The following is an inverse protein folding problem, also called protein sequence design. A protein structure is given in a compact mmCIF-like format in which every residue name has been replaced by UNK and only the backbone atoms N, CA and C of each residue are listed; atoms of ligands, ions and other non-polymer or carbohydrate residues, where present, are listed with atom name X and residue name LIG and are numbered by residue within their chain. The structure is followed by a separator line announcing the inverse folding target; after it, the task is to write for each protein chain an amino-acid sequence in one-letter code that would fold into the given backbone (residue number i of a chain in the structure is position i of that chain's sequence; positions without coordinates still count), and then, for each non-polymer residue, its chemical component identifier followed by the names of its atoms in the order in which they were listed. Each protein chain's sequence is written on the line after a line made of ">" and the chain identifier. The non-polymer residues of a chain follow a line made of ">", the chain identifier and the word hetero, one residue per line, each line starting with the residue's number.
data_IF_729194132214
#
_entry.id   IF_729194132214
#
_cell.length_a   1.000
_cell.length_b   1.000
_cell.length_c   1.000
_cell.angle_alpha   90.00
_cell.angle_beta   90.00
_cell.angle_gamma   90.00
#
_symmetry.space_group_name_H-M   'P 1'
#
loop_
_entity.id
_entity.type
_entity.pdbx_description
1 polymer ?
#
# COMPACT_ATOMS: atom_id res chain seq x y z
N UNK A 1 -8.54 14.05 -2.40
CA UNK A 1 -9.41 12.87 -3.32
C UNK A 1 -9.81 12.28 -2.42
N UNK A 2 -11.22 11.66 -2.93
CA UNK A 2 -11.45 10.60 -0.96
C UNK A 2 -10.76 9.31 -1.37
N UNK A 3 -10.62 8.35 -0.16
CA UNK A 3 -10.44 7.13 -0.27
C UNK A 3 -10.95 6.21 -1.65
N UNK A 4 -12.19 6.32 -1.67
CA UNK A 4 -12.87 5.15 -2.65
C UNK A 4 -12.63 6.11 -4.29
N UNK A 5 -12.01 6.91 -4.39
CA UNK A 5 -12.04 7.71 -5.68
C UNK A 5 -10.47 6.86 -5.79
N UNK A 6 -9.12 6.90 -5.19
CA UNK A 6 -8.30 6.53 -5.16
C UNK A 6 -8.29 4.88 -5.83
N UNK A 7 -9.25 4.11 -4.64
CA UNK A 7 -9.14 2.73 -5.23
C UNK A 7 -9.45 2.26 -6.21
N UNK A 8 -10.57 3.27 -6.73
CA UNK A 8 -11.34 3.06 -8.00
C UNK A 8 -10.06 3.30 -9.16
N UNK A 9 -9.33 4.34 -9.20
CA UNK A 9 -8.33 4.49 -10.12
C UNK A 9 -7.51 3.53 -10.15
N UNK A 10 -7.05 2.34 -9.54
CA UNK A 10 -6.15 1.70 -9.42
C UNK A 10 -6.68 0.21 -8.93
N UNK A 11 -8.37 0.31 -9.60
CA UNK A 11 -8.81 -1.02 -9.66
C UNK A 11 -8.96 -1.91 -8.35
N UNK A 12 -8.06 -1.35 -6.68
CA UNK A 12 -8.34 -2.25 -5.55
C UNK A 12 -9.79 -2.65 -5.13
N UNK A 13 -9.44 -3.45 -4.54
CA UNK A 13 -10.62 -4.60 -3.38
C UNK A 13 -9.61 -4.74 -2.44
N UNK A 14 -10.42 -4.98 -1.36
CA UNK A 14 -10.40 -5.45 -0.35
C UNK A 14 -11.16 -6.51 0.12
N UNK A 15 -10.68 -7.89 0.22
CA UNK A 15 -11.59 -8.73 0.43
C UNK A 15 -11.18 -9.82 1.83
N UNK A 16 -12.35 -10.17 2.75
CA UNK A 16 -11.46 -11.40 3.37
C UNK A 16 -12.53 -13.18 2.86
N UNK A 17 -11.48 -13.81 3.17
CA UNK A 17 -11.50 -15.13 2.48
C UNK A 17 -12.65 -16.00 3.73
N UNK A 18 -12.83 -17.08 3.39
CA UNK A 18 -13.59 -17.24 4.30
C UNK A 18 -13.35 -17.87 5.82
N UNK A 19 -11.79 -18.18 5.66
CA UNK A 19 -10.73 -18.57 6.54
C UNK A 19 -10.78 -17.34 7.64
N UNK A 20 -11.01 -16.04 7.33
CA UNK A 20 -10.59 -15.18 8.05
C UNK A 20 -9.75 -14.33 7.46
N UNK A 21 -8.94 -14.48 6.29
CA UNK A 21 -7.79 -14.57 6.00
C UNK A 21 -8.02 -13.28 4.68
N UNK A 22 -7.20 -11.83 5.34
CA UNK A 22 -7.59 -10.59 4.51
C UNK A 22 -6.50 -10.79 3.33
N UNK A 23 -7.21 -10.09 2.10
CA UNK A 23 -6.53 -10.21 0.68
C UNK A 23 -7.06 -9.17 -0.18
N UNK A 24 -5.59 -7.90 -0.60
CA UNK A 24 -5.54 -6.97 -1.44
C UNK A 24 -5.70 -7.51 -2.81
N UNK A 25 -6.44 -7.28 -3.48
CA UNK A 25 -6.69 -7.50 -5.09
C UNK A 25 -6.78 -5.75 -5.48
N UNK A 26 -6.37 -6.53 -6.60
CA UNK A 26 -5.81 -5.61 -7.92
C UNK A 26 -4.77 -4.07 -7.90
N UNK A 27 -4.29 -3.32 -8.17
CA UNK A 27 -3.73 -2.29 -8.15
C UNK A 27 -1.75 -2.55 -8.99
N UNK A 28 -2.51 -3.80 -9.31
CA UNK A 28 -0.91 -4.59 -10.16
C UNK A 28 -0.21 -4.56 -9.57
N UNK A 29 1.29 -3.76 -9.66
CA UNK A 29 2.37 -4.26 -8.80
C UNK A 29 1.81 -4.24 -6.90
N UNK A 30 0.98 -3.12 -6.41
CA UNK A 30 1.04 -3.26 -5.85
C UNK A 30 0.45 -4.28 -5.16
N UNK A 31 -0.40 -5.30 -5.53
CA UNK A 31 -1.51 -6.77 -4.99
C UNK A 31 -0.01 -7.34 -4.28
N UNK A 32 1.18 -7.64 -5.05
CA UNK A 32 1.95 -8.59 -4.22
C UNK A 32 2.53 -8.24 -3.11
N UNK A 33 3.25 -6.51 -3.58
CA UNK A 33 3.49 -6.00 -1.70
C UNK A 33 2.35 -6.30 -0.82
N UNK A 34 1.10 -5.64 -0.69
CA UNK A 34 0.05 -5.44 -0.18
C UNK A 34 -0.03 -7.48 0.34
N UNK A 35 -0.36 -8.14 -0.64
CA UNK A 35 -0.40 -9.52 -0.10
C UNK A 35 0.21 -10.08 0.76
N UNK A 36 1.39 -9.84 1.18
CA UNK A 36 2.86 -9.85 1.97
C UNK A 36 2.73 -9.05 3.55
N UNK A 37 2.65 -7.97 2.63
CA UNK A 37 2.44 -6.48 3.66
C UNK A 37 1.60 -6.96 4.54
N UNK A 38 1.14 -7.17 5.67
CA UNK A 38 -0.10 -7.74 6.58
C UNK A 38 -0.13 -6.92 8.04
N UNK A 39 1.18 -6.29 8.25
CA UNK A 39 1.74 -5.74 9.90
C UNK A 39 1.36 -4.62 9.86
N UNK A 40 0.13 -4.40 10.38
CA UNK A 40 0.34 -3.24 10.90
C UNK A 40 1.32 -2.43 10.99
N UNK A 41 2.38 -2.87 12.07
CA UNK A 41 3.93 -2.38 12.02
C UNK A 41 4.42 -1.95 11.46
N UNK A 42 4.67 -2.95 10.22
CA UNK A 42 5.28 -2.87 8.96
C UNK A 42 4.67 -1.51 7.80
N UNK A 43 3.22 -1.66 8.22
CA UNK A 43 2.81 -0.57 7.39
C UNK A 43 2.72 0.67 7.58
N UNK A 44 2.55 0.97 9.24
CA UNK A 44 2.99 1.78 9.83
C UNK A 44 4.91 2.79 9.56
N UNK A 45 5.33 1.69 9.38
CA UNK A 45 6.68 2.52 8.81
C UNK A 45 7.13 2.29 7.32
N UNK A 46 6.25 1.78 6.71
CA UNK A 46 6.13 2.55 5.33
C UNK A 46 5.57 3.55 5.11
N UNK A 47 4.04 4.09 6.01
CA UNK A 47 3.31 5.28 6.16
C UNK A 47 4.02 6.37 6.93
N UNK A 48 5.13 6.00 7.94
CA UNK A 48 5.95 7.11 8.12
C UNK A 48 7.69 7.40 7.37
N UNK A 49 7.77 6.50 6.23
CA UNK A 49 8.87 7.01 5.31
C UNK A 49 7.90 7.59 4.24
N UNK A 50 6.88 6.98 4.09
CA UNK A 50 5.66 8.38 3.21
C UNK A 50 5.79 9.64 3.69
N UNK A 51 5.40 9.65 4.87
CA UNK A 51 5.14 10.86 5.49
C UNK A 51 6.55 12.04 5.35
N UNK A 52 7.39 11.29 5.31
CA UNK A 52 8.92 11.85 5.24
C UNK A 52 9.06 12.48 4.01
N UNK A 53 9.12 11.90 3.23
CA UNK A 53 8.80 12.40 1.55
C UNK A 53 7.79 13.41 1.65
N UNK A 54 6.41 13.45 1.41
CA UNK A 54 5.63 14.20 1.43
C UNK A 54 5.74 15.84 2.03
N UNK A 55 6.46 15.75 3.54
CA UNK A 55 7.14 17.10 3.87
C UNK A 55 8.43 17.58 3.06
N UNK A 56 8.97 16.71 2.33
CA UNK A 56 10.09 17.35 2.04
C UNK A 56 11.32 16.84 2.51
N UNK A 57 11.52 15.94 3.10
CA UNK A 57 12.64 15.92 3.91
C UNK A 57 13.64 15.12 2.57
N UNK A 58 14.86 15.44 3.31
CA UNK A 58 15.81 14.68 2.27
C UNK A 58 15.94 13.01 2.59
N UNK A 59 16.73 12.81 1.33
CA UNK A 59 16.45 10.92 1.40
C UNK A 59 17.51 10.54 2.93
N UNK A 60 17.06 9.14 3.78
CA UNK A 60 17.58 8.32 3.84
C UNK A 60 18.31 7.81 3.63
N UNK A 61 19.40 7.06 4.31
CA UNK A 61 20.38 6.33 3.79
C UNK A 61 19.46 4.99 2.97
N UNK A 62 18.41 4.92 3.55
CA UNK A 62 17.96 3.30 2.80
C UNK A 62 16.28 3.23 2.93
N UNK A 63 15.85 3.17 1.59
CA UNK A 63 14.60 3.45 1.03
C UNK A 63 13.97 2.85 -0.19
N UNK A 64 14.89 1.55 -0.05
CA UNK A 64 14.40 0.51 -0.93
C UNK A 64 13.46 -0.57 0.15
N UNK A 65 12.28 -1.03 -0.35
CA UNK A 65 11.98 -2.22 0.49
C UNK A 65 11.70 -3.36 0.11
N UNK A 66 12.60 -4.82 -0.05
CA UNK A 66 12.07 -5.57 -0.88
C UNK A 66 11.20 -6.58 -0.20
N UNK A 67 9.88 -6.71 -0.55
CA UNK A 67 8.95 -7.74 0.00
C UNK A 67 9.18 -8.62 -0.96
N UNK A 68 9.63 -9.83 -0.81
CA UNK A 68 9.70 -11.44 -1.55
C UNK A 68 10.15 -11.28 -2.89
N UNK A 69 9.63 -10.86 -3.88
CA UNK A 69 10.20 -10.71 -5.38
C UNK A 69 9.77 -9.36 -5.97
N UNK A 70 9.09 -8.43 -5.28
CA UNK A 70 9.14 -7.35 -5.47
C UNK A 70 10.19 -6.06 -4.71
N UNK A 71 11.09 -5.55 -5.13
CA UNK A 71 11.43 -4.27 -4.69
C UNK A 71 10.74 -2.88 -4.61
N UNK A 72 10.18 -2.05 -3.40
CA UNK A 72 9.73 -0.87 -3.93
C UNK A 72 10.54 0.08 -3.42
N UNK A 73 10.70 1.21 -4.39
CA UNK A 73 11.92 2.42 -4.45
C UNK A 73 10.74 3.52 -4.16
N UNK A 74 10.74 4.22 -2.95
CA UNK A 74 10.07 5.63 -2.71
C UNK A 74 11.14 6.87 -3.24
N UNK A 75 10.68 7.43 -3.97
CA UNK A 75 11.42 8.52 -4.72
C UNK A 75 9.82 10.22 -4.09
N UNK A 76 10.79 11.24 -3.67
CA UNK A 76 9.98 12.54 -3.98
C UNK A 76 8.46 12.29 -5.17
N UNK A 77 9.30 11.34 -6.49
CA UNK A 77 7.95 11.70 -7.30
C UNK A 77 6.56 10.47 -7.04
N UNK A 78 7.12 10.02 -6.02
CA UNK A 78 6.26 8.42 -6.14
C UNK A 78 6.98 7.12 -5.47
N UNK A 79 5.52 6.17 -5.56
CA UNK A 79 6.70 4.66 -5.00
C UNK A 79 6.49 3.77 -6.77
N UNK A 80 7.64 3.71 -6.65
CA UNK A 80 8.05 2.82 -7.73
C UNK A 80 8.31 1.01 -7.30
N UNK A 81 7.49 0.15 -8.41
CA UNK A 81 7.43 -1.07 -7.69
C UNK A 81 8.53 -1.90 -9.30
N UNK A 82 9.18 -2.04 -8.03
CA UNK A 82 10.38 -3.16 -9.30
C UNK A 82 10.30 -4.61 -9.49
N UNK A 83 9.82 -5.24 -10.25
CA UNK A 83 9.60 -6.67 -10.47
C UNK A 83 10.96 -7.28 -10.99
N UNK A 84 11.37 -8.59 -11.16
CA UNK A 84 12.63 -8.95 -11.92
C UNK A 84 12.02 -9.71 -12.59
N UNK A 85 11.91 -8.92 -13.84
CA UNK A 85 11.39 -9.72 -15.55
C UNK A 85 9.76 -9.70 -15.77
N UNK A 86 9.64 -8.32 -15.18
CA UNK A 86 8.18 -7.84 -15.74
C UNK A 86 8.51 -6.56 -16.30
N UNK A 87 8.29 -6.22 -17.70
CA UNK A 87 8.48 -5.09 -18.39
C UNK A 87 7.65 -3.74 -18.39
N UNK A 88 6.16 -3.77 -17.51
CA UNK A 88 5.50 -3.25 -17.18
C UNK A 88 5.64 -2.13 -16.15
N UNK A 89 7.29 -2.14 -15.58
CA UNK A 89 8.08 -1.00 -14.50
C UNK A 89 7.45 0.03 -14.06
N UNK A 90 6.63 0.61 -14.53
CA UNK A 90 6.71 2.48 -14.58
C UNK A 90 5.49 3.31 -15.10
N UNK A 91 4.81 2.39 -13.57
CA UNK A 91 3.78 3.19 -12.89
C UNK A 91 4.00 3.24 -11.55
N UNK A 92 4.66 5.00 -11.62
CA UNK A 92 5.27 5.84 -10.19
C UNK A 92 3.58 5.73 -9.34
N UNK A 93 3.57 5.51 -8.39
CA UNK A 93 2.23 5.68 -7.77
C UNK A 93 2.51 7.27 -7.27
N UNK A 94 2.11 7.95 -7.20
CA UNK A 94 1.86 9.32 -6.18
C UNK A 94 1.91 9.61 -4.73
N UNK A 95 2.89 9.51 -4.16
CA UNK A 95 3.33 9.57 -2.92
C UNK A 95 1.31 9.56 -1.47
N UNK A 96 0.83 10.58 -2.41
CA UNK A 96 -0.70 10.94 -2.05
C UNK A 96 -1.35 9.66 -1.88
N UNK A 97 -1.55 9.38 -3.36
CA UNK A 97 -2.27 8.28 -3.23
C UNK A 97 -2.09 6.94 -3.12
N UNK A 98 -0.59 6.27 -2.76
CA UNK A 98 -0.48 5.58 -2.25
C UNK A 98 -0.03 5.80 -0.25
N UNK A 99 -0.21 6.86 -0.13
CA UNK A 99 -0.80 7.17 1.69
C UNK A 99 -2.07 6.62 1.87
N UNK A 100 -3.02 6.91 1.05
CA UNK A 100 -4.30 6.64 0.76
C UNK A 100 -4.93 5.33 1.01
N UNK A 101 -3.62 4.41 -0.75
CA UNK A 101 -3.68 3.13 -0.33
C UNK A 101 -3.46 2.22 1.14
N UNK A 102 -2.13 2.66 1.52
CA UNK A 102 -1.80 1.86 2.64
C UNK A 102 -2.49 2.11 3.88
N UNK A 103 -3.36 3.58 4.15
CA UNK A 103 -3.76 3.54 5.23
C UNK A 103 -5.15 3.04 4.85
N UNK A 104 -5.65 2.65 3.91
CA UNK A 104 -6.94 2.01 4.19
C UNK A 104 -6.79 0.81 4.33
N UNK A 105 -5.68 -0.06 3.98
CA UNK A 105 -5.30 -1.09 3.72
C UNK A 105 -5.22 -1.70 5.20
N UNK A 106 -4.71 -0.45 6.36
CA UNK A 106 -4.09 -0.67 7.13
C UNK A 106 -5.51 -0.83 8.16
N UNK A 107 -6.69 0.79 8.35
CA UNK A 107 -7.77 0.11 8.60
C UNK A 107 -8.58 -1.07 8.27
N UNK A 108 -8.39 -1.59 7.00
CA UNK A 108 -9.28 -3.04 7.12
C UNK A 108 -8.70 -4.11 8.00
N UNK A 109 -7.03 -4.22 8.10
CA UNK A 109 -6.60 -5.27 9.15
C UNK A 109 -7.14 -4.82 10.12
N UNK A 110 -6.59 -3.56 10.99
CA UNK A 110 -7.13 -3.37 12.39
C UNK A 110 -8.86 -3.57 12.55
N UNK A 111 -9.22 -3.65 11.24
CA UNK A 111 -11.12 -3.80 11.62
C UNK A 111 -11.35 -5.45 11.58
N UNK A 112 -10.66 -6.12 10.78
CA UNK A 112 -10.91 -7.52 10.88
C UNK A 112 -10.05 -8.51 11.72
N UNK A 113 -9.31 -8.02 12.50
CA UNK A 113 -8.53 -8.09 13.30
C UNK A 113 -9.33 -8.38 14.85
N UNK A 114 -10.47 -7.61 14.88
CA UNK A 114 -11.04 -7.28 15.95
C UNK A 114 -11.38 -5.54 16.58
N UNK A 115 -10.40 -5.09 16.27
CA UNK A 115 -10.22 -4.10 16.70
C UNK A 115 -11.31 -2.57 16.50
N UNK A 116 -11.56 -2.20 15.20
CA UNK A 116 -12.25 -1.48 14.99
C UNK A 116 -13.85 -1.83 14.18
N UNK A 117 -15.19 -1.78 14.48
CA UNK A 117 -16.15 -1.95 13.91
C UNK A 117 -16.80 -0.28 13.41
N UNK A 118 -16.03 -0.09 12.04
CA UNK A 118 -16.98 1.25 11.77
C UNK A 118 -17.81 0.47 10.44
N UNK A 119 -18.96 0.95 9.74
CA UNK A 119 -19.86 0.76 8.91
C UNK A 119 -19.22 0.55 7.77
N UNK A 120 -19.01 -0.01 6.93
CA UNK A 120 -19.20 -0.19 5.14
C UNK A 120 -20.78 0.04 5.01
N UNK A 121 -21.27 1.43 4.45
CA UNK A 121 -21.89 1.88 3.74
C UNK A 121 -22.35 1.30 2.92
N UNK A 122 -23.52 1.02 2.51
CA UNK A 122 -24.04 0.40 1.23
C UNK A 122 -24.20 1.17 0.31
#
# INVERSE_FOLDING_TARGET
>A
MKTEDVLKIYDIEFIVSKLGTPFFLGGGAMEELFTFLRSPMDINDLLEMTDHYLNGNPFPVDNDWTVFTCTIEMTPEGVVFVYPGIKDLDRVVPLKDFKIIATAWLDFLERDSGQIKVPLYK
#
